data_IF_099267109138
#
_entry.id   IF_099267109138
#
_cell.length_a   1.000
_cell.length_b   1.000
_cell.length_c   1.000
_cell.angle_alpha   90.00
_cell.angle_beta   90.00
_cell.angle_gamma   90.00
#
_symmetry.space_group_name_H-M   'P 1'
#
loop_
_entity.id
_entity.type
_entity.pdbx_description
1 polymer ?
#
# COMPACT_ATOMS: atom_id res chain seq x y z
N UNK A 1 18.19 8.88 -1.93
CA UNK A 1 18.00 8.70 -0.57
C UNK A 1 16.41 9.22 -0.02
N UNK A 2 16.71 10.59 -0.38
CA UNK A 2 15.71 11.93 -0.03
C UNK A 2 14.12 11.23 -0.01
N UNK A 3 13.50 11.02 -1.03
CA UNK A 3 12.27 10.62 -1.41
C UNK A 3 11.59 9.39 -0.86
N UNK A 4 12.89 8.43 -0.45
CA UNK A 4 12.46 7.23 0.38
C UNK A 4 12.56 7.64 2.14
N UNK A 5 13.41 8.28 2.72
CA UNK A 5 13.45 9.42 3.74
C UNK A 5 12.19 9.64 4.14
N UNK A 6 11.88 10.84 3.14
CA UNK A 6 10.64 11.84 3.36
C UNK A 6 9.27 11.21 3.66
N UNK A 7 9.42 9.42 3.30
CA UNK A 7 7.59 9.42 3.50
C UNK A 7 7.03 9.00 4.84
N UNK A 8 5.92 9.52 4.05
CA UNK A 8 4.74 9.28 5.13
C UNK A 8 3.82 8.51 5.67
N UNK A 9 3.76 7.80 6.61
CA UNK A 9 2.89 6.93 6.63
C UNK A 9 1.28 7.81 7.09
N UNK A 10 0.51 7.93 6.52
CA UNK A 10 -1.16 8.42 7.36
C UNK A 10 -1.71 7.14 7.43
N UNK A 11 -2.14 7.51 9.38
CA UNK A 11 -3.09 6.95 9.45
C UNK A 11 -4.48 7.05 9.56
N UNK A 12 -5.65 6.42 9.71
CA UNK A 12 -6.74 6.89 9.81
C UNK A 12 -7.36 6.83 11.06
N UNK A 13 -7.96 7.36 12.09
CA UNK A 13 -8.34 7.76 13.14
C UNK A 13 -9.80 6.63 13.09
N UNK A 14 -10.16 5.22 13.45
CA UNK A 14 -11.54 4.98 13.51
C UNK A 14 -12.23 5.35 14.96
N UNK A 15 -14.08 5.03 14.93
CA UNK A 15 -14.38 4.90 15.98
C UNK A 15 -14.39 4.18 17.13
N UNK A 16 -14.48 4.61 18.17
CA UNK A 16 -14.34 2.87 19.27
C UNK A 16 -14.49 1.60 18.72
N UNK A 17 -15.08 1.73 17.75
CA UNK A 17 -15.46 0.18 17.33
C UNK A 17 -15.27 -0.09 16.02
N UNK A 18 -14.01 0.38 15.73
CA UNK A 18 -13.15 0.26 14.37
C UNK A 18 -14.31 1.03 13.36
N UNK A 19 -15.39 1.73 13.51
CA UNK A 19 -16.03 1.77 11.95
C UNK A 19 -15.27 2.98 11.65
N UNK A 20 -15.25 3.71 10.31
CA UNK A 20 -15.13 5.32 9.73
C UNK A 20 -16.15 5.78 10.77
N UNK A 21 -15.29 6.85 11.02
CA UNK A 21 -16.54 8.29 11.31
C UNK A 21 -16.70 9.02 10.20
N UNK A 22 -18.06 8.82 9.95
CA UNK A 22 -18.74 9.10 8.35
C UNK A 22 -17.96 10.93 8.45
N UNK A 23 -18.50 11.40 9.86
CA UNK A 23 -18.95 13.13 9.51
C UNK A 23 -17.65 14.01 9.70
N UNK A 24 -16.43 13.05 10.57
CA UNK A 24 -15.22 13.74 10.73
C UNK A 24 -14.09 12.89 10.85
N UNK A 25 -13.51 13.04 9.54
CA UNK A 25 -11.97 12.11 9.44
C UNK A 25 -10.64 12.39 9.99
N UNK A 26 -10.17 11.96 11.22
CA UNK A 26 -9.14 12.48 11.99
C UNK A 26 -8.08 11.63 11.40
N UNK A 27 -7.01 12.36 10.61
CA UNK A 27 -5.86 11.63 10.29
C UNK A 27 -4.64 11.84 11.03
N UNK A 28 -3.37 11.23 11.12
CA UNK A 28 -2.25 11.40 11.94
C UNK A 28 -0.79 10.97 10.54
N UNK A 29 -0.06 12.17 10.39
CA UNK A 29 0.67 11.45 9.35
C UNK A 29 2.46 11.39 10.22
N UNK A 30 2.63 10.48 9.96
CA UNK A 30 4.03 9.81 11.19
C UNK A 30 5.27 9.41 9.67
N UNK A 31 6.18 10.12 10.16
CA UNK A 31 7.39 9.76 9.17
C UNK A 31 7.68 8.46 9.22
N UNK A 32 7.94 7.67 7.95
CA UNK A 32 8.17 5.82 7.92
C UNK A 32 10.10 5.81 8.82
N UNK A 33 10.90 7.02 8.22
CA UNK A 33 12.10 6.60 9.07
C UNK A 33 12.40 7.79 9.96
N UNK A 34 12.89 7.21 10.81
CA UNK A 34 13.23 8.04 12.16
C UNK A 34 14.78 9.06 11.74
N UNK A 35 15.43 7.49 11.26
CA UNK A 35 16.90 7.72 10.19
C UNK A 35 17.38 6.75 9.18
N UNK A 36 17.90 7.63 8.18
CA UNK A 36 18.77 6.75 6.59
C UNK A 36 20.03 7.31 6.72
N UNK A 37 20.51 6.38 6.84
CA UNK A 37 22.70 6.69 6.43
C UNK A 37 22.65 5.63 5.27
N UNK A 38 23.87 6.80 4.64
CA UNK A 38 24.82 5.75 3.50
C UNK A 38 25.64 6.01 4.23
N UNK A 39 26.37 4.39 4.50
CA UNK A 39 28.06 4.20 4.20
C UNK A 39 28.81 4.67 3.01
N UNK A 40 29.60 5.55 2.63
CA UNK A 40 30.00 6.09 1.45
C UNK A 40 31.01 4.87 1.74
N UNK A 41 31.74 4.23 0.49
CA UNK A 41 32.60 3.31 0.27
C UNK A 41 32.16 1.74 0.14
N UNK A 42 31.06 1.51 0.95
CA UNK A 42 30.77 0.11 1.52
C UNK A 42 29.46 -0.31 0.64
N UNK A 43 28.21 0.99 0.28
CA UNK A 43 27.51 0.20 -0.58
C UNK A 43 26.27 -0.03 0.51
N UNK A 44 26.37 0.40 2.20
CA UNK A 44 25.52 -0.13 2.43
C UNK A 44 24.79 1.16 3.42
N UNK A 45 23.53 1.31 3.96
CA UNK A 45 21.99 1.92 3.80
C UNK A 45 22.18 1.36 5.45
N UNK A 46 21.90 1.76 6.20
CA UNK A 46 21.67 2.00 7.93
C UNK A 46 19.87 2.83 8.02
N UNK A 47 18.98 2.37 8.45
CA UNK A 47 18.30 2.77 8.50
C UNK A 47 17.23 2.48 10.07
N UNK A 48 16.47 3.01 10.43
CA UNK A 48 15.85 3.16 11.49
C UNK A 48 14.33 3.64 11.28
N UNK A 49 13.28 2.56 11.55
CA UNK A 49 11.58 3.10 11.39
C UNK A 49 11.65 3.64 12.30
N UNK A 50 10.39 4.92 12.53
CA UNK A 50 9.90 5.78 13.30
C UNK A 50 9.15 4.42 14.38
N UNK A 51 9.71 5.13 15.81
CA UNK A 51 9.23 3.94 17.07
C UNK A 51 8.05 4.16 16.99
N UNK A 52 7.30 5.40 16.56
CA UNK A 52 5.28 5.17 16.44
C UNK A 52 4.99 4.09 15.60
N UNK A 53 5.59 3.60 14.43
CA UNK A 53 5.34 2.56 14.05
C UNK A 53 5.30 1.50 13.98
N UNK A 54 5.75 1.36 15.73
CA UNK A 54 5.84 -0.01 16.16
C UNK A 54 4.98 -1.03 16.48
N UNK A 55 3.98 -0.53 16.66
CA UNK A 55 2.48 -1.16 16.88
C UNK A 55 1.49 -1.80 15.20
N UNK A 56 2.03 -0.85 14.37
CA UNK A 56 1.30 -1.41 13.20
C UNK A 56 2.65 -2.12 12.35
N UNK A 57 3.50 -2.02 12.63
CA UNK A 57 4.21 -2.81 12.05
C UNK A 57 5.00 -3.97 12.10
N UNK A 58 5.28 -4.78 13.75
CA UNK A 58 5.75 -5.60 14.11
C UNK A 58 4.51 -6.94 14.99
N UNK A 59 3.56 -6.17 15.29
CA UNK A 59 2.98 -6.66 16.23
C UNK A 59 1.29 -6.82 15.95
N UNK A 60 2.07 -7.24 14.60
CA UNK A 60 0.57 -8.28 14.07
C UNK A 60 -0.05 -9.86 14.32
N UNK A 61 -0.21 -9.22 15.02
CA UNK A 61 -1.45 -10.39 15.84
C UNK A 61 -2.65 -10.72 14.71
N UNK A 62 -3.55 -9.97 14.43
CA UNK A 62 -4.81 -10.66 13.69
C UNK A 62 -4.77 -9.64 12.99
N UNK A 63 -5.30 -9.97 11.97
CA UNK A 63 -6.33 -9.09 10.76
C UNK A 63 -4.93 -8.29 10.17
N UNK A 64 -4.00 -9.04 9.50
CA UNK A 64 -3.55 -8.28 9.03
C UNK A 64 -3.20 -9.62 7.49
N UNK A 65 -2.56 -8.92 6.45
CA UNK A 65 -2.28 -9.39 5.30
C UNK A 65 -1.38 -9.92 4.85
N UNK A 66 -0.55 -11.32 4.48
CA UNK A 66 -0.10 -11.89 4.28
C UNK A 66 0.56 -12.03 2.74
N UNK A 67 1.63 -12.15 2.56
CA UNK A 67 1.73 -12.35 0.93
C UNK A 67 3.64 -13.19 0.61
N UNK A 68 3.60 -13.65 -0.02
CA UNK A 68 4.98 -14.36 -0.63
C UNK A 68 6.03 -13.07 -1.18
N UNK A 69 6.86 -12.94 -0.78
CA UNK A 69 7.83 -12.25 -1.44
C UNK A 69 7.76 -12.51 -2.99
N UNK A 70 8.19 -13.81 -2.92
CA UNK A 70 8.26 -14.28 -4.48
C UNK A 70 7.18 -14.09 -5.56
N UNK A 71 5.76 -14.03 -4.62
CA UNK A 71 4.72 -13.53 -5.30
C UNK A 71 5.05 -12.26 -5.90
N UNK A 72 5.19 -11.44 -5.21
CA UNK A 72 5.08 -9.69 -4.96
C UNK A 72 6.58 -9.51 -6.09
N UNK A 73 7.50 -10.46 -6.65
CA UNK A 73 8.47 -9.79 -7.22
C UNK A 73 7.66 -10.03 -8.53
N UNK A 74 6.88 -10.94 -9.13
CA UNK A 74 6.43 -10.71 -10.14
C UNK A 74 5.87 -10.09 -10.52
N UNK A 75 5.32 -8.97 -10.08
CA UNK A 75 4.90 -8.21 -10.36
C UNK A 75 5.26 -6.35 -10.66
N UNK A 76 5.47 -6.46 -11.94
CA UNK A 76 6.69 -4.76 -12.75
C UNK A 76 5.55 -3.58 -12.10
N UNK A 77 4.18 -3.63 -12.11
CA UNK A 77 3.82 -2.06 -11.92
C UNK A 77 3.21 -2.10 -10.54
N UNK A 78 3.59 -0.79 -10.05
CA UNK A 78 3.17 -0.54 -8.47
C UNK A 78 1.97 -0.47 -8.42
N UNK A 79 1.11 -0.20 -9.35
CA UNK A 79 -0.56 -0.40 -9.65
C UNK A 79 -0.96 -2.04 -9.41
N UNK A 80 -0.14 -2.99 -10.06
CA UNK A 80 -0.60 -4.06 -9.99
C UNK A 80 0.02 -4.89 -8.21
N UNK A 81 1.45 -4.35 -8.15
CA UNK A 81 1.24 -4.77 -6.31
C UNK A 81 0.24 -3.91 -5.65
N UNK A 82 -0.12 -3.47 -5.83
CA UNK A 82 -1.26 -2.55 -4.91
C UNK A 82 -2.66 -3.47 -5.08
N UNK A 83 -3.08 -3.79 -5.85
CA UNK A 83 -4.27 -4.49 -6.16
C UNK A 83 -4.13 -6.25 -6.01
N UNK A 84 -3.08 -6.69 -5.80
CA UNK A 84 -2.97 -7.49 -5.36
C UNK A 84 -2.96 -7.80 -3.61
N UNK A 85 -2.26 -6.45 -3.12
CA UNK A 85 -1.89 -6.18 -1.68
C UNK A 85 -4.03 -6.03 -1.30
N UNK A 86 -4.73 -5.37 -1.99
CA UNK A 86 -6.26 -5.13 -2.17
C UNK A 86 -6.91 -6.56 -1.93
N UNK A 87 -6.87 -7.22 -3.11
CA UNK A 87 -7.21 -9.02 -3.00
C UNK A 87 -6.49 -9.74 -2.30
N UNK A 88 -5.54 -9.65 -1.74
CA UNK A 88 -5.18 -10.49 -0.59
C UNK A 88 -5.59 -10.50 0.56
N UNK A 89 -6.16 -9.06 0.67
CA UNK A 89 -6.42 -8.47 2.22
C UNK A 89 -7.96 -9.46 2.27
N UNK A 90 -8.57 -9.09 0.63
CA UNK A 90 -9.89 -10.15 0.76
C UNK A 90 -10.37 -11.38 0.26
N UNK A 91 -9.23 -12.01 0.60
CA UNK A 91 -8.88 -13.75 -0.11
C UNK A 91 -9.72 -14.39 0.74
N UNK A 92 -9.91 -14.69 1.85
CA UNK A 92 -11.35 -15.17 2.64
C UNK A 92 -12.78 -15.28 2.23
N UNK A 93 -12.73 -13.96 1.52
CA UNK A 93 -13.94 -13.11 1.70
C UNK A 93 -14.79 -12.99 0.32
N UNK A 94 -13.74 -13.03 -0.98
CA UNK A 94 -13.66 -13.40 -2.13
C UNK A 94 -13.40 -12.56 -3.08
N UNK A 95 -14.63 -11.74 -2.47
CA UNK A 95 -14.99 -10.00 -3.64
C UNK A 95 -15.23 -8.85 -2.60
N UNK A 96 -14.90 -7.86 -3.44
CA UNK A 96 -15.17 -6.91 -2.87
C UNK A 96 -14.87 -5.22 -4.03
N UNK A 97 -16.21 -4.82 -3.40
CA UNK A 97 -16.38 -3.41 -4.51
C UNK A 97 -16.06 -2.08 -3.82
N UNK A 98 -15.28 -1.47 -4.73
CA UNK A 98 -14.52 -0.16 -4.12
C UNK A 98 -15.03 1.08 -5.66
N UNK A 99 -14.85 2.31 -4.75
CA UNK A 99 -15.27 3.26 -6.19
C UNK A 99 -14.50 3.24 -6.66
N UNK A 100 -14.62 3.94 -8.09
CA UNK A 100 -13.30 4.40 -8.67
C UNK A 100 -12.37 4.85 -8.24
N UNK A 101 -13.12 6.06 -7.93
CA UNK A 101 -11.74 7.58 -7.32
C UNK A 101 -11.00 6.90 -6.17
N UNK A 102 -11.96 6.55 -5.01
CA UNK A 102 -11.09 5.70 -4.21
C UNK A 102 -9.99 4.87 -4.87
N UNK A 103 -10.58 3.56 -5.59
CA UNK A 103 -9.46 3.03 -6.19
C UNK A 103 -8.19 3.71 -6.72
N UNK A 104 -8.56 4.66 -7.13
CA UNK A 104 -7.84 5.47 -7.93
C UNK A 104 -7.01 5.92 -6.92
N UNK A 105 -7.17 6.62 -6.00
CA UNK A 105 -6.68 7.55 -4.87
C UNK A 105 -5.20 6.59 -3.83
N UNK A 106 -5.91 4.87 -3.51
CA UNK A 106 -5.17 3.86 -3.42
C UNK A 106 -3.88 3.77 -4.16
N UNK A 107 -4.17 3.76 -5.11
CA UNK A 107 -3.16 3.39 -6.07
C UNK A 107 -2.37 4.30 -6.15
N UNK A 108 -2.25 5.59 -5.68
CA UNK A 108 -1.82 7.02 -6.07
C UNK A 108 -1.89 7.26 -7.69
N UNK A 109 -2.76 7.30 -8.56
CA UNK A 109 -3.56 7.56 -9.61
C UNK A 109 -4.75 8.39 -9.62
N UNK A 110 -4.80 9.04 -8.28
CA UNK A 110 -5.70 10.26 -8.45
C UNK A 110 -6.10 10.98 -9.74
N UNK A 111 -4.84 11.69 -9.79
CA UNK A 111 -4.87 12.87 -10.78
C UNK A 111 -4.37 12.38 -12.24
N UNK A 112 -4.89 10.96 -12.19
CA UNK A 112 -4.29 10.30 -13.49
C UNK A 112 -5.36 9.52 -14.29
N UNK A 113 -5.85 9.36 -15.75
CA UNK A 113 -6.74 8.53 -16.44
C UNK A 113 -7.67 9.37 -16.68
N UNK A 114 -8.09 10.30 -16.94
CA UNK A 114 -9.57 11.31 -16.84
C UNK A 114 -10.96 10.19 -17.66
N UNK A 115 -9.96 9.67 -18.57
CA UNK A 115 -11.17 8.49 -19.18
C UNK A 115 -10.78 7.02 -18.98
N UNK A 116 -11.83 6.38 -18.14
CA UNK A 116 -11.86 5.43 -17.66
C UNK A 116 -11.29 3.75 -18.52
N UNK A 117 -11.80 4.45 -19.95
CA UNK A 117 -10.77 3.25 -21.07
C UNK A 117 -9.16 3.19 -20.85
N UNK A 118 -8.40 4.60 -20.45
CA UNK A 118 -7.36 4.65 -20.56
C UNK A 118 -6.92 3.88 -19.24
N UNK A 119 -7.68 3.97 -17.78
CA UNK A 119 -7.34 3.47 -16.22
C UNK A 119 -7.48 1.83 -16.83
N UNK A 120 -8.97 1.51 -17.38
CA UNK A 120 -9.25 0.22 -17.88
C UNK A 120 -8.20 -0.36 -18.43
N UNK A 121 -7.48 0.00 -19.71
CA UNK A 121 -6.41 -0.90 -20.20
C UNK A 121 -5.09 -0.86 -19.84
N UNK A 122 -4.50 0.86 -19.21
CA UNK A 122 -3.36 0.79 -18.79
C UNK A 122 -3.22 0.17 -17.16
N UNK A 123 -4.03 -0.03 -16.56
CA UNK A 123 -3.86 -0.10 -15.09
C UNK A 123 -4.92 -1.93 -14.99
N UNK A 124 -5.66 -1.62 -14.91
CA UNK A 124 -6.79 -3.36 -14.84
C UNK A 124 -6.31 -4.34 -15.56
N UNK A 125 -6.54 -4.32 -16.64
CA UNK A 125 -5.61 -5.35 -17.82
C UNK A 125 -4.76 -5.66 -17.51
N UNK A 126 -3.94 -4.72 -17.14
CA UNK A 126 -2.24 -4.41 -17.40
C UNK A 126 -2.65 -5.69 -15.59
N UNK A 127 -2.89 -5.08 -14.57
CA UNK A 127 -2.85 -5.82 -13.30
C UNK A 127 -3.48 -7.31 -13.11
N UNK A 128 -4.40 -7.39 -14.10
CA UNK A 128 -5.01 -8.65 -14.49
C UNK A 128 -3.77 -9.84 -15.24
N UNK A 129 -3.70 -9.49 -16.16
CA UNK A 129 -2.47 -10.19 -16.53
C UNK A 129 -0.91 -10.16 -15.74
N UNK A 130 -0.38 -9.50 -15.13
CA UNK A 130 0.35 -9.60 -14.16
C UNK A 130 -0.10 -10.67 -12.76
N UNK A 131 -1.22 -10.09 -12.36
CA UNK A 131 -1.80 -11.51 -11.10
C UNK A 131 -1.56 -12.35 -11.77
N UNK A 132 -2.40 -12.43 -13.00
CA UNK A 132 -2.33 -14.32 -13.44
C UNK A 132 -0.77 -14.98 -13.46
N UNK A 133 0.12 -14.58 -12.81
CA UNK A 133 1.49 -15.28 -12.92
C UNK A 133 1.77 -15.19 -10.98
N UNK A 134 0.97 -15.16 -10.06
CA UNK A 134 0.90 -15.12 -8.83
C UNK A 134 0.40 -16.02 -8.24
N UNK A 135 -0.22 -16.41 -7.11
CA UNK A 135 -0.58 -17.44 -6.15
C UNK A 135 -2.14 -16.87 -5.83
N UNK A 136 -2.88 -15.77 -6.70
CA UNK A 136 -3.98 -15.16 -6.86
C UNK A 136 -5.42 -16.35 -7.79
#
# INVERSE_FOLDING_TARGET
MENFASRLITLETLGADGQRIMTQRTYSAIPLLARADYVEGEGLLILRFNDELQDYLLQLQRHFTQAQLAELMKLKSAASSRIYWLLREYAAFGKRTIALDELKAILGLSQEYDRFNNFRARVLERAKAELAHTDL
#
